data_IF_722030180279
#
_entry.id   IF_722030180279
#
_cell.length_a   1.000
_cell.length_b   1.000
_cell.length_c   1.000
_cell.angle_alpha   90.00
_cell.angle_beta   90.00
_cell.angle_gamma   90.00
#
_symmetry.space_group_name_H-M   'P 1'
#
loop_
_entity.id
_entity.type
_entity.pdbx_description
1 polymer ?
#
# COMPACT_ATOMS: atom_id res chain seq x y z
N UNK A 1 17.04 -29.97 -46.46
CA UNK A 1 17.06 -31.01 -45.44
C UNK A 1 18.39 -30.75 -44.63
N UNK A 2 18.17 -30.46 -43.69
CA UNK A 2 19.88 -30.32 -42.87
C UNK A 2 19.56 -31.34 -41.94
N UNK A 3 20.50 -32.61 -41.98
CA UNK A 3 20.80 -33.75 -40.91
C UNK A 3 21.58 -33.03 -39.73
N UNK A 4 21.15 -33.40 -38.66
CA UNK A 4 22.11 -32.90 -37.46
C UNK A 4 22.67 -34.06 -37.02
N UNK A 5 24.27 -34.01 -37.20
CA UNK A 5 25.10 -35.13 -36.60
C UNK A 5 24.98 -34.55 -35.28
N UNK A 6 24.67 -36.10 -34.65
CA UNK A 6 24.93 -35.59 -32.51
C UNK A 6 26.46 -35.44 -32.60
N UNK A 7 26.82 -34.85 -31.43
CA UNK A 7 28.21 -34.98 -31.15
C UNK A 7 27.90 -36.26 -29.89
N UNK A 8 29.40 -37.27 -30.84
CA UNK A 8 29.59 -38.26 -29.51
C UNK A 8 30.10 -37.87 -28.12
N UNK A 9 29.77 -37.71 -27.24
CA UNK A 9 30.84 -37.85 -25.95
C UNK A 9 31.76 -38.69 -25.92
N UNK A 10 32.63 -38.43 -26.28
CA UNK A 10 34.13 -39.14 -25.76
C UNK A 10 34.10 -39.19 -24.75
N UNK A 11 33.81 -40.57 -23.93
CA UNK A 11 34.23 -40.72 -22.76
C UNK A 11 35.81 -40.22 -22.14
N UNK A 12 35.76 -39.18 -21.13
CA UNK A 12 37.19 -38.51 -20.87
C UNK A 12 37.39 -39.45 -19.53
N UNK A 13 38.72 -40.11 -19.70
CA UNK A 13 39.37 -40.43 -18.55
C UNK A 13 39.18 -40.47 -17.44
N UNK A 14 39.29 -41.50 -16.30
CA UNK A 14 39.06 -41.53 -15.03
C UNK A 14 39.89 -40.38 -14.58
N UNK A 15 40.04 -39.34 -14.00
CA UNK A 15 40.47 -38.27 -13.48
C UNK A 15 40.60 -39.08 -12.22
N UNK A 16 42.00 -39.73 -11.85
CA UNK A 16 41.73 -40.08 -10.67
C UNK A 16 42.40 -38.57 -9.56
N UNK A 17 41.73 -39.06 -8.70
CA UNK A 17 41.65 -37.99 -7.62
C UNK A 17 43.48 -37.80 -6.91
N UNK A 18 44.49 -36.87 -7.14
CA UNK A 18 45.68 -36.97 -6.27
C UNK A 18 44.74 -37.02 -5.21
N UNK A 19 44.95 -37.18 -4.11
CA UNK A 19 44.65 -37.22 -2.42
C UNK A 19 46.02 -36.36 -2.02
N UNK A 20 45.55 -35.31 -2.37
CA UNK A 20 46.90 -34.07 -1.66
C UNK A 20 46.56 -33.50 -0.39
N UNK A 21 46.87 -33.61 0.77
CA UNK A 21 46.13 -32.40 1.75
C UNK A 21 47.40 -31.33 1.79
N UNK A 22 46.51 -30.47 1.46
CA UNK A 22 46.42 -28.72 2.19
C UNK A 22 45.66 -27.65 1.85
N UNK A 23 45.22 -27.21 2.63
CA UNK A 23 45.07 -25.89 2.73
C UNK A 23 44.38 -25.08 1.48
N UNK A 24 43.80 -25.07 0.32
CA UNK A 24 44.18 -24.68 -0.74
C UNK A 24 42.53 -23.79 -0.85
N UNK A 25 42.39 -22.62 -2.07
CA UNK A 25 41.40 -21.99 -2.22
C UNK A 25 40.21 -22.47 -2.24
N UNK A 26 40.05 -23.49 -1.92
CA UNK A 26 38.61 -24.61 -2.47
C UNK A 26 38.07 -24.99 -1.21
N UNK A 27 39.21 -25.18 -0.15
CA UNK A 27 38.98 -26.00 0.84
C UNK A 27 38.19 -24.67 2.16
N UNK A 28 37.61 -23.45 2.02
CA UNK A 28 36.75 -23.11 2.47
C UNK A 28 35.23 -22.89 1.95
N UNK A 29 35.52 -23.05 1.07
CA UNK A 29 34.38 -23.17 -0.11
C UNK A 29 33.72 -24.64 0.06
N UNK A 30 34.25 -25.40 0.02
CA UNK A 30 34.33 -27.10 0.54
C UNK A 30 33.66 -27.26 2.13
N UNK A 31 34.26 -26.74 3.13
CA UNK A 31 33.98 -26.59 4.29
C UNK A 31 32.90 -26.00 4.35
N UNK A 32 32.54 -24.75 3.64
CA UNK A 32 30.72 -24.34 3.45
C UNK A 32 30.06 -25.38 3.36
N UNK A 33 30.15 -26.05 2.30
CA UNK A 33 29.69 -26.91 1.40
C UNK A 33 29.10 -28.18 2.14
N UNK A 34 30.22 -28.66 2.77
CA UNK A 34 29.95 -29.68 3.29
C UNK A 34 28.96 -29.76 4.55
N UNK A 35 28.54 -28.89 4.97
CA UNK A 35 27.53 -28.65 5.79
C UNK A 35 25.93 -28.26 5.38
N UNK A 36 26.12 -28.21 3.80
CA UNK A 36 24.97 -27.94 3.30
C UNK A 36 24.43 -29.59 2.41
N UNK A 37 23.02 -29.88 3.28
CA UNK A 37 22.40 -30.86 2.87
C UNK A 37 21.77 -30.68 1.38
N UNK A 38 21.76 -31.58 0.57
CA UNK A 38 20.85 -31.99 -0.89
C UNK A 38 20.03 -32.43 -0.43
N UNK A 39 18.84 -32.06 -0.75
CA UNK A 39 17.39 -32.22 -0.08
C UNK A 39 16.71 -32.98 -1.31
N UNK A 40 16.08 -34.21 -1.41
CA UNK A 40 14.96 -34.76 -1.91
C UNK A 40 13.41 -33.78 -1.97
N UNK A 41 12.71 -34.22 -3.25
CA UNK A 41 11.72 -33.58 -3.43
C UNK A 41 10.30 -34.07 -2.07
N UNK A 42 10.97 -35.20 -1.32
CA UNK A 42 9.91 -35.90 -0.43
C UNK A 42 9.86 -34.99 0.88
N UNK A 43 11.14 -34.41 1.14
CA UNK A 43 11.12 -33.88 2.36
C UNK A 43 11.47 -32.07 2.23
N UNK A 44 11.88 -31.78 0.77
CA UNK A 44 11.95 -29.73 0.77
C UNK A 44 10.36 -29.56 0.98
N UNK A 45 9.30 -29.84 0.66
CA UNK A 45 8.13 -29.04 1.46
C UNK A 45 7.82 -29.16 2.75
N UNK A 46 8.18 -30.23 3.58
CA UNK A 46 8.15 -30.06 5.17
C UNK A 46 9.10 -29.18 5.38
N UNK A 47 10.42 -29.32 4.68
CA UNK A 47 11.38 -28.06 5.53
C UNK A 47 11.13 -26.66 5.17
N UNK A 48 10.65 -26.42 4.15
CA UNK A 48 10.00 -25.06 3.56
C UNK A 48 8.74 -24.82 3.90
N UNK A 49 7.72 -25.70 4.55
CA UNK A 49 6.49 -25.24 5.47
C UNK A 49 7.23 -25.06 7.21
N UNK A 50 7.88 -25.61 7.50
CA UNK A 50 8.89 -25.59 8.43
C UNK A 50 9.31 -24.32 8.72
N UNK A 51 9.72 -23.94 8.15
CA UNK A 51 10.73 -22.45 7.87
C UNK A 51 9.62 -21.31 7.64
N UNK A 52 8.91 -21.90 7.05
CA UNK A 52 7.87 -20.73 7.01
C UNK A 52 6.46 -20.22 7.66
N UNK A 53 6.34 -21.00 8.09
CA UNK A 53 4.94 -21.46 8.76
C UNK A 53 4.89 -22.60 10.27
N UNK A 54 5.97 -22.84 10.86
CA UNK A 54 6.99 -23.69 12.12
C UNK A 54 6.77 -22.66 13.34
N UNK A 55 6.70 -23.17 14.11
CA UNK A 55 6.87 -22.28 15.79
C UNK A 55 7.97 -21.09 15.67
N UNK A 56 8.89 -21.45 14.99
CA UNK A 56 9.88 -19.67 15.15
C UNK A 56 9.29 -19.53 13.39
N UNK A 57 8.00 -19.83 12.52
CA UNK A 57 7.96 -19.14 11.13
C UNK A 57 7.88 -18.06 11.12
N UNK A 58 8.27 -17.14 9.86
CA UNK A 58 7.91 -15.77 9.98
C UNK A 58 6.96 -15.58 8.51
N UNK A 59 6.31 -16.32 8.26
CA UNK A 59 5.45 -16.17 7.06
C UNK A 59 6.77 -14.69 6.12
N UNK A 60 8.01 -15.33 5.95
CA UNK A 60 8.71 -14.76 4.44
C UNK A 60 8.64 -15.00 3.37
N UNK A 61 8.05 -14.18 2.27
CA UNK A 61 7.65 -14.08 0.98
C UNK A 61 8.60 -15.12 0.61
N UNK A 62 8.90 -15.83 -0.70
CA UNK A 62 9.33 -16.83 -1.22
C UNK A 62 10.87 -17.00 -1.79
N UNK A 63 11.13 -15.53 -2.23
CA UNK A 63 12.95 -15.14 -2.13
C UNK A 63 13.31 -15.04 -0.64
N UNK A 64 13.03 -14.66 0.06
CA UNK A 64 13.71 -14.57 1.67
C UNK A 64 13.36 -15.97 2.19
N UNK A 65 12.39 -16.60 2.13
CA UNK A 65 11.83 -18.32 2.19
C UNK A 65 13.46 -19.01 1.83
N UNK A 66 13.15 -18.95 0.27
CA UNK A 66 14.74 -19.77 0.13
C UNK A 66 16.10 -19.39 0.62
N UNK A 67 16.35 -18.00 0.59
CA UNK A 67 17.51 -17.75 1.05
C UNK A 67 17.91 -17.97 2.39
N UNK A 68 16.69 -18.41 3.52
CA UNK A 68 16.83 -18.93 4.59
C UNK A 68 17.02 -20.56 4.96
N UNK A 69 16.22 -21.03 4.40
CA UNK A 69 16.86 -22.35 3.81
C UNK A 69 18.17 -22.78 3.56
N UNK A 70 18.75 -21.70 2.61
CA UNK A 70 20.27 -22.12 2.30
C UNK A 70 20.65 -21.89 3.44
N UNK A 71 20.89 -20.89 4.31
CA UNK A 71 21.65 -20.48 5.44
C UNK A 71 21.38 -21.28 6.72
N UNK A 72 20.64 -22.06 6.64
CA UNK A 72 20.06 -23.32 6.84
C UNK A 72 20.89 -24.75 6.92
N UNK A 73 21.67 -24.58 5.68
CA UNK A 73 22.19 -25.82 5.52
C UNK A 73 21.19 -26.62 4.38
N UNK A 74 20.46 -25.99 3.91
CA UNK A 74 19.57 -26.98 3.24
C UNK A 74 19.50 -26.74 1.50
N UNK A 75 19.89 -26.86 0.41
CA UNK A 75 19.65 -26.88 -0.80
C UNK A 75 18.84 -28.19 -2.10
N UNK A 76 18.34 -27.45 -3.04
CA UNK A 76 17.92 -28.49 -4.21
C UNK A 76 17.42 -27.45 -5.23
N UNK A 77 17.22 -28.29 -6.40
CA UNK A 77 17.41 -27.42 -7.62
C UNK A 77 16.46 -26.18 -7.96
N UNK A 78 15.30 -26.86 -7.52
CA UNK A 78 14.14 -25.95 -7.32
C UNK A 78 13.77 -24.72 -6.49
N UNK A 79 14.56 -24.97 -5.37
CA UNK A 79 14.29 -24.27 -4.19
C UNK A 79 13.60 -22.97 -4.06
N UNK A 80 14.15 -21.81 -4.78
CA UNK A 80 13.36 -20.69 -5.40
C UNK A 80 12.09 -20.51 -5.95
N UNK A 81 12.06 -21.44 -6.87
CA UNK A 81 10.32 -22.10 -7.35
C UNK A 81 9.51 -22.76 -6.07
N UNK A 82 10.02 -23.41 -5.30
CA UNK A 82 9.40 -24.29 -4.32
C UNK A 82 8.82 -23.15 -3.04
N UNK A 83 10.07 -22.52 -2.61
CA UNK A 83 9.48 -21.43 -2.14
C UNK A 83 8.55 -20.64 -2.09
N UNK A 84 9.00 -19.65 -3.38
CA UNK A 84 7.65 -18.97 -3.64
C UNK A 84 6.34 -19.53 -3.62
N UNK A 85 6.51 -20.73 -4.23
CA UNK A 85 5.18 -22.00 -4.30
C UNK A 85 4.40 -22.33 -2.86
N UNK A 86 5.41 -22.00 -2.01
CA UNK A 86 4.59 -22.65 -0.15
C UNK A 86 4.13 -21.31 0.45
N UNK A 87 4.70 -20.11 0.05
CA UNK A 87 4.34 -18.60 0.83
C UNK A 87 3.18 -18.30 -0.62
N UNK A 88 3.20 -18.56 -1.76
CA UNK A 88 1.86 -18.33 -2.21
C UNK A 88 0.65 -19.20 -1.95
N UNK A 89 0.62 -20.44 -1.93
CA UNK A 89 0.03 -21.03 -0.85
C UNK A 89 -0.56 -21.06 0.25
N UNK A 90 0.06 -20.45 1.07
CA UNK A 90 -0.48 -19.90 2.76
C UNK A 90 -1.05 -19.14 2.79
N UNK A 91 -2.32 -19.65 3.13
CA UNK A 91 -3.77 -18.68 3.54
C UNK A 91 -3.44 -17.82 4.19
N UNK A 92 -2.77 -18.10 6.24
CA UNK A 92 -2.24 -17.02 6.60
C UNK A 92 -1.92 -15.33 5.93
N UNK A 93 -0.45 -16.05 5.16
CA UNK A 93 0.06 -14.90 3.76
C UNK A 93 -1.21 -14.43 3.35
N UNK A 94 -1.84 -15.16 2.24
CA UNK A 94 -3.07 -14.88 1.75
C UNK A 94 -4.21 -13.96 1.87
N UNK A 95 -4.59 -13.97 2.88
CA UNK A 95 -5.45 -12.93 3.98
C UNK A 95 -5.12 -11.77 4.54
N UNK A 96 -3.78 -11.93 4.97
CA UNK A 96 -3.03 -10.90 5.32
C UNK A 96 -1.90 -10.25 4.66
N UNK A 97 -1.81 -10.52 3.37
CA UNK A 97 -0.72 -10.09 2.76
C UNK A 97 -1.83 -8.54 1.72
N UNK A 98 -0.96 -7.76 1.94
CA UNK A 98 -1.54 -6.01 1.29
C UNK A 98 -1.57 -6.51 -0.43
N UNK A 99 -2.56 -6.16 -0.80
CA UNK A 99 -3.07 -6.51 -2.31
C UNK A 99 -2.40 -5.12 -2.82
N UNK A 100 -0.77 -5.18 -3.01
CA UNK A 100 0.46 -4.18 -3.31
C UNK A 100 -0.23 -4.16 -5.20
N UNK A 101 -0.96 -5.39 -5.25
CA UNK A 101 -1.13 -5.16 -7.23
C UNK A 101 -2.28 -4.73 -7.68
N UNK A 102 -2.85 -3.96 -6.66
CA UNK A 102 -4.03 -3.22 -7.53
C UNK A 102 -3.85 -2.48 -8.56
N UNK A 103 -4.07 -2.80 -9.37
CA UNK A 103 -3.86 -1.87 -10.71
C UNK A 103 -4.09 -0.23 -9.64
N UNK A 104 -3.42 0.20 -9.85
CA UNK A 104 -3.78 2.44 -9.74
C UNK A 104 -5.29 2.77 -10.68
N UNK A 105 -5.80 3.19 -9.91
CA UNK A 105 -7.24 3.62 -10.11
C UNK A 105 -6.96 5.04 -10.16
N UNK A 106 -7.43 5.47 -11.89
CA UNK A 106 -6.79 6.83 -12.27
C UNK A 106 -7.72 7.30 -10.80
N UNK A 107 -7.02 8.32 -10.02
CA UNK A 107 -7.17 9.37 -9.29
C UNK A 107 -7.49 10.58 -10.80
N UNK A 108 -8.91 10.88 -10.32
CA UNK A 108 -9.30 11.83 -10.97
C UNK A 108 -8.94 12.96 -10.37
N UNK A 109 -7.55 13.70 -10.59
CA UNK A 109 -7.48 14.96 -9.95
C UNK A 109 -8.69 16.58 -10.21
N UNK A 110 -9.24 16.39 -8.86
CA UNK A 110 -10.44 17.69 -9.42
C UNK A 110 -9.61 19.05 -9.55
N UNK A 111 -9.31 19.53 -10.85
CA UNK A 111 -8.83 20.81 -10.99
C UNK A 111 -9.74 21.92 -11.04
N UNK A 112 -9.02 22.98 -10.15
CA UNK A 112 -10.30 24.20 -10.19
C UNK A 112 -9.79 25.14 -11.63
N UNK A 113 -10.69 25.21 -12.32
CA UNK A 113 -10.59 26.15 -13.55
C UNK A 113 -9.71 27.36 -13.48
N UNK A 114 -9.97 28.42 -12.44
CA UNK A 114 -9.87 29.44 -11.94
C UNK A 114 -9.57 29.93 -10.03
N UNK A 115 -8.97 30.67 -9.72
CA UNK A 115 -9.35 31.12 -7.89
C UNK A 115 -10.41 31.50 -7.34
N UNK A 116 -10.57 30.36 -6.22
CA UNK A 116 -12.09 30.71 -5.16
C UNK A 116 -13.15 30.12 -6.10
N UNK A 117 -12.74 29.24 -7.77
CA UNK A 117 -14.23 28.49 -8.17
C UNK A 117 -14.56 27.66 -7.44
N UNK A 118 -13.59 26.25 -6.94
CA UNK A 118 -13.76 25.36 -6.23
C UNK A 118 -13.29 25.52 -5.21
N UNK A 119 -14.23 24.95 -3.85
CA UNK A 119 -13.72 24.89 -2.74
C UNK A 119 -14.17 23.18 -2.18
N UNK A 120 -13.00 22.87 -1.38
CA UNK A 120 -13.09 21.28 -0.50
C UNK A 120 -13.71 22.11 0.64
N UNK A 121 -14.70 21.57 1.83
CA UNK A 121 -15.15 21.88 3.02
C UNK A 121 -14.92 20.84 3.84
N UNK A 122 -14.08 20.42 5.10
CA UNK A 122 -14.30 19.86 5.51
C UNK A 122 -14.21 19.92 7.58
N UNK A 123 -14.78 19.35 8.45
CA UNK A 123 -15.09 19.06 9.95
C UNK A 123 -14.10 18.24 10.61
N UNK A 124 -13.33 18.84 11.45
CA UNK A 124 -11.91 18.67 12.46
C UNK A 124 -12.71 18.36 13.53
N UNK A 125 -12.94 17.40 14.17
CA UNK A 125 -13.43 16.92 15.29
C UNK A 125 -12.87 15.27 15.61
N UNK A 126 -13.09 14.90 17.18
CA UNK A 126 -13.04 16.17 18.24
C UNK A 126 -11.69 16.02 18.80
N UNK A 127 -11.33 17.42 19.02
CA UNK A 127 -10.05 18.46 19.01
C UNK A 127 -10.05 19.18 20.59
N UNK A 128 -9.05 19.07 20.96
CA UNK A 128 -9.09 19.02 22.95
C UNK A 128 -10.03 20.66 22.97
N UNK A 129 -10.65 21.22 24.19
CA UNK A 129 -11.36 22.23 24.48
C UNK A 129 -10.45 23.16 24.45
N UNK A 130 -10.79 24.15 22.84
CA UNK A 130 -10.23 25.44 23.51
C UNK A 130 -10.78 26.22 24.21
N UNK A 131 -10.57 27.93 24.05
CA UNK A 131 -10.92 28.89 24.94
C UNK A 131 -12.34 29.35 24.35
N UNK A 132 -13.63 29.07 25.44
CA UNK A 132 -14.65 29.09 24.54
C UNK A 132 -15.35 27.79 24.24
N UNK A 133 -15.09 27.17 24.98
CA UNK A 133 -16.12 25.68 24.78
C UNK A 133 -16.05 24.86 23.44
N UNK A 134 -15.06 25.84 22.49
CA UNK A 134 -14.93 25.25 20.95
C UNK A 134 -13.86 23.63 21.05
N UNK A 135 -14.81 22.41 20.43
CA UNK A 135 -13.81 21.49 20.75
C UNK A 135 -14.10 20.75 18.72
N UNK A 136 -14.51 21.54 18.07
CA UNK A 136 -14.50 21.43 16.96
C UNK A 136 -13.69 22.71 15.68
N UNK A 137 -13.37 22.11 14.34
CA UNK A 137 -13.26 23.04 13.70
C UNK A 137 -13.66 23.02 12.35
N UNK A 138 -14.30 24.00 11.66
CA UNK A 138 -14.74 23.78 10.52
C UNK A 138 -13.54 24.51 9.14
N UNK A 139 -13.26 24.08 7.93
CA UNK A 139 -12.02 24.15 7.08
C UNK A 139 -12.53 24.15 6.35
N UNK A 140 -11.71 25.64 4.75
CA UNK A 140 -12.75 25.48 3.78
C UNK A 140 -11.42 25.53 3.22
N UNK A 141 -10.65 24.68 1.77
CA UNK A 141 -9.74 25.33 1.23
C UNK A 141 -10.32 25.36 -0.22
N UNK A 142 -9.43 26.49 -0.66
CA UNK A 142 -9.90 26.44 -2.62
C UNK A 142 -8.79 26.15 -2.73
N UNK A 143 -9.22 25.17 -3.81
CA UNK A 143 -8.52 24.08 -4.91
C UNK A 143 -7.42 24.98 -5.50
N UNK A 144 -7.68 25.75 -6.27
CA UNK A 144 -6.54 26.42 -7.43
C UNK A 144 -5.35 27.11 -6.30
N UNK A 145 -5.75 28.17 -5.49
CA UNK A 145 -4.83 28.70 -4.72
C UNK A 145 -4.53 28.13 -3.34
N UNK A 146 -5.35 26.87 -3.46
CA UNK A 146 -5.15 26.32 -1.81
C UNK A 146 -5.50 27.28 -0.37
N UNK A 147 -5.66 28.56 -0.60
CA UNK A 147 -6.05 29.30 0.34
C UNK A 147 -6.76 28.87 1.34
N UNK A 148 -6.81 29.20 2.73
CA UNK A 148 -7.50 28.07 3.64
C UNK A 148 -8.76 29.24 4.92
N UNK A 149 -9.57 28.66 5.02
CA UNK A 149 -10.05 29.65 5.97
C UNK A 149 -10.98 28.70 6.55
N UNK A 150 -10.77 29.29 8.12
CA UNK A 150 -10.80 28.07 9.42
C UNK A 150 -11.73 28.76 10.67
N UNK A 151 -12.66 28.31 11.01
CA UNK A 151 -13.79 28.68 12.24
C UNK A 151 -13.41 27.67 13.57
N UNK A 152 -13.40 27.87 14.57
CA UNK A 152 -13.50 26.59 15.44
C UNK A 152 -15.24 27.06 15.89
N UNK A 153 -15.75 25.81 16.10
CA UNK A 153 -16.95 25.92 16.48
C UNK A 153 -17.32 24.54 17.97
N UNK A 154 -18.11 25.07 18.30
CA UNK A 154 -18.62 24.33 20.09
C UNK A 154 -19.48 23.04 19.48
N UNK A 155 -20.47 23.87 18.18
CA UNK A 155 -21.34 22.42 17.59
C UNK A 155 -20.94 22.59 16.67
N UNK A 156 -21.03 21.34 16.00
CA UNK A 156 -21.14 21.26 14.19
C UNK A 156 -22.65 20.91 13.89
N UNK A 157 -23.16 22.47 13.93
CA UNK A 157 -24.58 22.36 13.40
C UNK A 157 -24.78 22.71 11.32
N UNK A 158 -25.75 22.51 10.99
CA UNK A 158 -25.83 23.05 9.62
C UNK A 158 -25.92 24.62 9.72
N UNK A 159 -26.23 25.45 10.56
CA UNK A 159 -26.55 26.49 10.58
C UNK A 159 -25.54 27.20 10.74
N UNK A 160 -24.11 27.15 11.89
CA UNK A 160 -23.00 27.07 11.84
C UNK A 160 -22.43 27.28 10.11
N UNK A 161 -22.20 25.86 9.76
CA UNK A 161 -21.73 25.72 8.74
C UNK A 161 -22.47 26.40 7.32
N UNK A 162 -23.59 26.69 7.40
CA UNK A 162 -23.98 27.68 6.31
C UNK A 162 -23.71 29.33 6.99
N UNK A 163 -23.46 29.81 8.03
CA UNK A 163 -22.98 30.80 8.29
C UNK A 163 -21.46 31.36 7.92
N UNK A 164 -20.58 30.06 8.33
CA UNK A 164 -19.47 29.91 7.67
C UNK A 164 -19.35 30.25 6.30
N UNK A 165 -19.89 29.38 5.54
CA UNK A 165 -19.69 29.21 4.16
C UNK A 165 -19.90 30.77 3.79
N UNK A 166 -21.31 31.22 3.79
CA UNK A 166 -21.75 33.19 3.50
C UNK A 166 -20.65 34.16 3.56
N UNK A 167 -20.01 33.72 5.43
CA UNK A 167 -19.26 34.91 5.87
C UNK A 167 -17.87 34.75 5.50
N UNK A 168 -17.42 33.72 5.29
CA UNK A 168 -15.80 33.43 4.90
C UNK A 168 -15.47 32.87 3.40
N UNK A 169 -16.40 32.44 2.59
CA UNK A 169 -16.30 32.03 0.98
C UNK A 169 -17.69 33.44 0.18
N UNK A 170 -18.98 33.80 0.31
CA UNK A 170 -19.36 34.34 -0.57
C UNK A 170 -19.35 35.74 -0.36
N UNK A 171 -19.28 35.91 0.60
CA UNK A 171 -18.94 37.57 1.49
C UNK A 171 -18.19 38.25 1.23
N UNK A 172 -16.88 37.17 0.97
CA UNK A 172 -15.35 37.65 1.09
C UNK A 172 -14.66 36.83 -0.48
N UNK A 173 -15.20 36.08 -1.48
CA UNK A 173 -14.84 35.52 -2.64
C UNK A 173 -15.37 35.32 -3.61
N UNK A 174 -16.85 35.49 -3.28
CA UNK A 174 -17.95 35.72 -4.17
C UNK A 174 -18.59 34.48 -4.46
N UNK A 175 -19.71 33.75 -5.11
CA UNK A 175 -20.24 32.72 -5.25
C UNK A 175 -19.09 31.99 -5.62
N UNK A 176 -18.83 30.63 -4.89
CA UNK A 176 -18.24 29.65 -6.07
C UNK A 176 -18.98 28.40 -6.61
N UNK A 177 -18.32 27.79 -8.14
CA UNK A 177 -18.48 27.37 -8.84
C UNK A 177 -19.52 26.03 -8.18
N UNK A 178 -17.88 25.31 -7.64
CA UNK A 178 -18.11 24.31 -6.76
C UNK A 178 -18.13 24.10 -5.27
N UNK A 179 -19.01 23.28 -4.36
CA UNK A 179 -18.25 23.28 -3.03
C UNK A 179 -18.53 21.53 -2.59
N UNK A 180 -17.49 20.83 -2.55
CA UNK A 180 -16.56 19.75 -2.03
C UNK A 180 -16.68 19.55 -0.58
N UNK A 181 -17.76 18.40 -0.25
CA UNK A 181 -17.86 18.34 1.28
C UNK A 181 -17.67 16.53 1.43
N UNK A 182 -16.86 16.28 2.52
CA UNK A 182 -17.34 15.01 2.74
C UNK A 182 -19.04 14.62 3.22
N UNK A 183 -18.62 13.42 3.49
CA UNK A 183 -20.38 12.90 3.47
C UNK A 183 -21.18 12.85 4.97
N UNK A 184 -20.63 14.08 5.78
CA UNK A 184 -20.94 14.51 6.68
C UNK A 184 -22.69 15.02 6.73
N UNK A 185 -23.03 14.49 8.03
CA UNK A 185 -24.92 14.13 8.25
C UNK A 185 -25.26 16.03 8.20
N UNK A 186 -24.00 16.89 8.57
CA UNK A 186 -24.26 18.59 8.64
C UNK A 186 -24.03 18.87 7.34
N UNK A 187 -23.74 18.28 6.19
CA UNK A 187 -23.47 18.79 4.72
C UNK A 187 -24.83 18.23 3.71
N UNK A 188 -25.75 17.05 4.27
CA UNK A 188 -26.33 16.43 3.36
C UNK A 188 -27.78 17.34 3.67
N UNK A 189 -27.59 17.93 5.02
CA UNK A 189 -29.14 19.10 5.40
C UNK A 189 -29.68 19.66 4.17
N UNK A 190 -31.01 19.77 4.40
CA UNK A 190 -31.83 20.22 3.89
C UNK A 190 -31.54 21.65 3.52
N UNK A 191 -31.39 22.53 4.29
CA UNK A 191 -31.10 24.16 4.75
C UNK A 191 -29.45 24.38 3.61
N UNK A 192 -28.22 23.69 4.03
CA UNK A 192 -27.29 23.68 2.91
C UNK A 192 -27.49 23.51 1.74
N UNK A 193 -28.27 22.70 1.12
CA UNK A 193 -28.71 22.36 -0.32
C UNK A 193 -29.76 23.71 -0.94
N UNK A 194 -30.78 24.09 -0.18
CA UNK A 194 -31.25 24.98 -0.33
C UNK A 194 -30.44 26.53 -0.65
N UNK A 195 -29.53 26.19 0.23
CA UNK A 195 -28.50 27.61 -0.17
C UNK A 195 -27.76 27.51 -1.29
N UNK A 196 -27.25 26.16 -1.72
CA UNK A 196 -26.34 25.99 -2.90
C UNK A 196 -27.47 26.12 -4.15
N UNK A 197 -28.73 25.69 -3.85
CA UNK A 197 -29.71 26.10 -5.21
C UNK A 197 -30.09 27.44 -5.44
N UNK A 198 -29.92 28.01 -4.58
CA UNK A 198 -30.44 29.44 -4.09
C UNK A 198 -28.84 30.23 -5.28
N UNK A 199 -27.79 30.30 -5.03
CA UNK A 199 -26.90 30.33 -5.57
C UNK A 199 -26.59 29.99 -6.61
N UNK A 200 -26.83 28.90 -7.48
CA UNK A 200 -26.50 28.13 -8.18
C UNK A 200 -24.85 27.48 -8.40
N UNK A 201 -24.98 26.86 -6.98
CA UNK A 201 -23.84 26.24 -6.62
C UNK A 201 -23.50 24.89 -6.94
N UNK A 202 -22.83 24.35 -7.67
CA UNK A 202 -22.70 22.61 -7.47
C UNK A 202 -22.32 21.95 -6.29
N UNK A 203 -22.94 21.26 -5.72
CA UNK A 203 -22.92 21.06 -4.53
C UNK A 203 -22.31 19.13 -5.20
N UNK A 204 -21.22 18.89 -4.37
CA UNK A 204 -20.79 17.45 -4.19
C UNK A 204 -20.09 16.72 -3.23
N UNK A 205 -20.69 15.77 -2.83
CA UNK A 205 -19.96 14.53 -1.53
C UNK A 205 -19.19 13.86 -1.82
N UNK A 206 -18.04 13.70 -1.13
CA UNK A 206 -16.75 12.65 -1.45
C UNK A 206 -17.42 11.26 -0.91
N UNK A 207 -16.86 10.22 -1.95
CA UNK A 207 -17.60 9.04 -1.17
C UNK A 207 -16.36 8.66 0.38
N UNK A 208 -17.37 8.29 0.80
CA UNK A 208 -16.91 7.46 1.81
C UNK A 208 -16.13 6.47 2.72
N UNK A 209 -15.27 5.94 1.71
CA UNK A 209 -13.80 5.08 1.79
C UNK A 209 -13.01 5.70 0.54
N UNK A 210 -12.85 7.27 0.39
CA UNK A 210 -11.45 7.70 -0.56
C UNK A 210 -11.14 8.79 0.69
N UNK A 211 -10.29 8.50 1.51
CA UNK A 211 -9.47 10.14 2.06
C UNK A 211 -8.12 10.31 1.16
N UNK A 212 -7.85 9.97 0.63
CA UNK A 212 -6.66 10.58 -0.93
C UNK A 212 -7.37 11.37 -1.39
N UNK A 213 -8.91 11.66 -1.74
CA UNK A 213 -9.30 12.25 -2.56
C UNK A 213 -8.94 14.02 -2.37
N UNK A 214 -8.85 14.21 -0.53
CA UNK A 214 -9.08 15.33 -0.15
C UNK A 214 -6.93 15.60 0.19
N UNK A 215 -6.50 15.07 -0.24
CA UNK A 215 -4.77 15.32 -0.10
C UNK A 215 -4.41 16.48 -0.98
#
# INVERSE_FOLDING_TARGET
>A
MIRLLQPSIVKSKEVGAVFGERNNWITPIREYLVNDRCVGPEEAEGILRSIHSGNCGNHAGGVSLAHKTLRQGFYWPTLFADAKRVAARCEACQKIANNIRQPPELLQSITSPWPFAMWGIDLISPMPTATGGAKHAIVAVDYFTKWVEAEPLVHITEANTISFVKKNILYRFGIPNTIITDNGTQFDGRRFRELCDKYGINNYYASPAHPQMNG
#
